data_IF_205132216115
#
_entry.id   IF_205132216115
#
_cell.length_a   1.000
_cell.length_b   1.000
_cell.length_c   1.000
_cell.angle_alpha   90.00
_cell.angle_beta   90.00
_cell.angle_gamma   90.00
#
_symmetry.space_group_name_H-M   'P 1'
#
loop_
_entity.id
_entity.type
_entity.pdbx_description
1 polymer ?
#
# COMPACT_ATOMS: atom_id res chain seq x y z
N UNK A 1 53.28 10.09 53.48
CA UNK A 1 51.60 10.88 53.13
C UNK A 1 51.15 10.62 52.16
N UNK A 2 49.94 9.51 52.23
CA UNK A 2 49.48 8.92 51.35
C UNK A 2 48.02 9.42 51.40
N UNK A 3 47.72 10.46 50.21
CA UNK A 3 45.96 11.20 50.24
C UNK A 3 45.34 9.78 49.71
N UNK A 4 44.20 9.93 49.82
CA UNK A 4 43.17 9.17 49.80
C UNK A 4 42.23 8.78 48.30
N UNK A 5 42.20 7.68 47.89
CA UNK A 5 41.15 7.62 46.37
C UNK A 5 39.61 8.17 47.13
N UNK A 6 39.12 9.13 46.29
CA UNK A 6 38.05 9.70 45.87
C UNK A 6 37.12 8.91 45.26
N UNK A 7 37.11 7.23 45.64
CA UNK A 7 35.50 6.37 44.91
C UNK A 7 34.77 7.07 45.25
N UNK A 8 33.94 8.07 44.02
CA UNK A 8 32.80 7.99 43.69
C UNK A 8 31.31 7.07 44.31
N UNK A 9 30.97 6.50 45.09
CA UNK A 9 30.11 5.30 45.07
C UNK A 9 29.05 5.88 44.16
N UNK A 10 29.08 4.85 42.87
CA UNK A 10 28.05 5.32 41.81
C UNK A 10 27.05 4.33 42.50
N UNK A 11 26.01 5.03 43.15
CA UNK A 11 24.55 4.48 43.21
C UNK A 11 23.96 3.94 42.68
N UNK A 12 24.21 2.46 42.30
CA UNK A 12 23.64 1.29 42.02
C UNK A 12 22.47 1.68 41.92
N UNK A 13 21.06 2.00 42.76
CA UNK A 13 19.73 2.29 42.51
C UNK A 13 19.36 3.28 41.47
N UNK A 14 20.46 4.19 41.44
CA UNK A 14 20.07 5.32 40.37
C UNK A 14 20.34 5.44 38.99
N UNK A 15 20.82 4.03 38.67
CA UNK A 15 21.57 3.42 37.76
C UNK A 15 20.18 2.59 37.08
N UNK A 16 19.72 1.90 38.17
CA UNK A 16 18.98 0.65 37.60
C UNK A 16 17.48 1.46 37.42
N UNK A 17 17.21 2.66 38.62
CA UNK A 17 15.71 2.74 37.75
C UNK A 17 15.93 4.21 36.96
N UNK A 18 17.07 4.25 36.22
CA UNK A 18 17.24 4.97 35.03
C UNK A 18 16.96 3.71 34.04
N UNK A 19 17.49 2.86 34.21
CA UNK A 19 17.43 1.56 33.27
C UNK A 19 15.95 1.06 33.04
N UNK A 20 15.40 1.26 34.54
CA UNK A 20 13.90 0.53 34.44
C UNK A 20 13.46 1.81 33.61
N UNK A 21 13.61 3.19 33.52
CA UNK A 21 12.99 4.24 33.33
C UNK A 21 13.05 3.96 31.44
N UNK A 22 13.89 4.09 31.34
CA UNK A 22 14.37 3.66 29.78
C UNK A 22 13.94 2.58 29.51
N UNK A 23 13.83 1.48 29.66
CA UNK A 23 12.81 0.22 29.34
C UNK A 23 11.54 0.48 29.73
N UNK A 24 10.79 1.16 30.66
CA UNK A 24 9.23 1.47 30.82
C UNK A 24 9.22 2.91 29.63
N UNK A 25 10.15 3.67 28.82
CA UNK A 25 10.06 4.62 27.95
C UNK A 25 9.68 3.33 26.76
N UNK A 26 10.81 2.72 26.84
CA UNK A 26 10.85 1.84 25.61
C UNK A 26 9.68 0.69 25.14
N UNK A 27 9.07 0.36 26.17
CA UNK A 27 7.78 -0.54 26.36
C UNK A 27 6.70 0.32 26.20
N UNK A 28 6.67 1.79 26.60
CA UNK A 28 5.38 2.87 25.92
C UNK A 28 5.64 3.22 24.94
N UNK A 29 6.79 3.37 24.12
CA UNK A 29 6.66 3.48 22.64
C UNK A 29 6.55 2.39 21.85
N UNK A 30 6.78 1.12 22.18
CA UNK A 30 6.40 -0.09 22.10
C UNK A 30 5.03 -0.41 22.23
N UNK A 31 4.52 0.28 23.38
CA UNK A 31 3.14 -0.03 23.52
C UNK A 31 2.39 1.07 22.30
N UNK A 32 2.78 2.37 21.78
CA UNK A 32 2.09 3.39 20.84
C UNK A 32 2.42 2.65 19.87
N UNK A 33 3.61 1.59 19.14
CA UNK A 33 3.42 1.43 18.27
C UNK A 33 2.74 -0.22 18.05
N UNK A 34 1.89 -1.02 19.17
CA UNK A 34 1.52 -1.87 19.05
C UNK A 34 -0.03 -1.35 19.13
N UNK A 35 -0.40 0.22 19.57
CA UNK A 35 -1.88 0.75 19.52
C UNK A 35 -1.92 1.20 18.12
N UNK A 36 -1.20 0.46 17.16
CA UNK A 36 -1.39 1.01 15.85
C UNK A 36 -1.49 -0.36 14.88
N UNK A 37 -1.96 -1.51 16.06
CA UNK A 37 -2.54 -2.52 15.25
C UNK A 37 -3.74 -2.52 15.41
N UNK A 38 -4.61 -1.20 15.46
CA UNK A 38 -5.94 -1.51 15.24
C UNK A 38 -6.22 -0.39 13.88
N UNK A 39 -7.10 -0.65 12.85
CA UNK A 39 -7.36 -0.15 11.83
C UNK A 39 -7.47 1.39 11.39
N UNK A 40 -6.81 2.15 11.06
CA UNK A 40 -6.92 3.72 11.02
C UNK A 40 -5.66 4.35 10.79
N UNK A 41 -5.95 4.55 9.55
CA UNK A 41 -4.71 6.09 8.97
C UNK A 41 -4.34 6.83 9.92
N UNK A 42 -3.32 7.26 10.35
CA UNK A 42 -2.92 8.66 11.35
C UNK A 42 -2.56 9.98 9.78
N UNK A 43 -3.47 11.01 9.75
CA UNK A 43 -3.46 11.98 8.76
C UNK A 43 -1.70 12.17 9.28
N UNK A 44 -1.70 12.41 10.55
CA UNK A 44 0.03 12.90 10.73
C UNK A 44 0.33 11.87 12.03
N UNK A 45 1.96 11.43 11.40
CA UNK A 45 2.76 10.53 12.29
C UNK A 45 4.01 10.88 12.58
N UNK A 46 4.79 9.97 13.23
CA UNK A 46 6.35 10.63 13.46
C UNK A 46 7.16 8.78 12.73
N UNK A 47 8.07 9.59 11.96
CA UNK A 47 8.52 8.52 11.05
C UNK A 47 10.19 8.02 11.36
N UNK A 48 10.02 6.50 11.64
CA UNK A 48 11.22 5.81 12.27
C UNK A 48 11.53 5.40 11.13
N UNK A 49 13.19 4.39 11.38
CA UNK A 49 13.55 3.73 10.53
C UNK A 49 12.04 2.30 10.25
N UNK A 50 11.46 1.95 10.89
CA UNK A 50 10.77 0.50 10.96
C UNK A 50 9.38 0.90 10.01
N UNK A 51 9.06 2.27 10.03
CA UNK A 51 7.75 2.62 9.87
C UNK A 51 8.22 3.54 8.33
N UNK A 52 9.82 4.15 7.59
CA UNK A 52 9.75 4.63 6.51
C UNK A 52 9.70 3.97 5.29
N UNK A 53 9.72 3.05 5.25
CA UNK A 53 9.36 2.00 3.97
C UNK A 53 7.92 1.77 3.64
N UNK A 54 6.94 1.73 4.43
CA UNK A 54 5.85 1.17 4.26
C UNK A 54 4.72 2.78 4.40
N UNK A 55 5.22 3.38 5.50
CA UNK A 55 4.07 4.22 5.49
C UNK A 55 4.48 5.95 5.17
N UNK A 56 5.67 5.83 4.36
CA UNK A 56 6.57 7.22 3.56
C UNK A 56 6.63 6.90 2.62
N UNK A 57 7.27 5.63 1.72
CA UNK A 57 7.79 5.40 0.67
C UNK A 57 6.55 4.47 -0.21
N UNK A 58 5.96 3.37 -0.12
CA UNK A 58 4.68 2.66 -0.69
C UNK A 58 3.55 3.37 -0.61
N UNK A 59 3.26 4.16 0.72
CA UNK A 59 2.43 4.98 0.64
C UNK A 59 2.16 6.32 -0.12
N UNK A 60 3.09 6.80 -0.47
CA UNK A 60 3.27 7.93 -1.37
C UNK A 60 2.54 7.03 -2.91
N UNK A 61 2.39 5.71 -3.25
CA UNK A 61 2.17 5.33 -4.30
C UNK A 61 0.32 5.51 -4.29
N UNK A 62 -0.22 5.54 -3.51
CA UNK A 62 -1.73 5.96 -2.81
C UNK A 62 -2.23 6.79 -2.76
N UNK A 63 -1.31 7.90 -1.57
CA UNK A 63 -1.83 9.23 -1.48
C UNK A 63 -0.50 9.96 -1.44
N UNK A 64 -0.74 11.41 -1.64
CA UNK A 64 0.65 12.16 -1.43
C UNK A 64 0.94 11.70 0.16
N UNK A 65 2.61 12.02 0.28
CA UNK A 65 2.83 11.88 1.18
C UNK A 65 3.65 13.14 1.62
N UNK A 66 3.93 14.26 2.66
CA UNK A 66 4.44 15.36 2.70
C UNK A 66 5.63 14.84 3.73
N UNK A 67 6.33 14.57 3.79
CA UNK A 67 7.83 14.05 4.69
C UNK A 67 8.31 15.98 4.98
N UNK A 68 8.12 15.88 6.85
CA UNK A 68 8.86 17.09 6.87
C UNK A 68 9.90 16.41 7.68
N UNK A 69 11.16 17.00 7.59
CA UNK A 69 12.16 16.97 8.26
C UNK A 69 12.51 17.97 9.62
N UNK A 70 12.81 17.99 10.32
CA UNK A 70 12.41 19.07 11.30
C UNK A 70 13.08 18.55 12.13
N UNK A 71 13.54 19.27 13.44
CA UNK A 71 14.42 19.36 15.04
C UNK A 71 13.65 20.08 15.95
N UNK A 72 13.13 19.35 17.12
CA UNK A 72 12.29 20.18 18.29
C UNK A 72 13.30 21.67 18.76
N UNK A 73 14.62 21.59 18.41
CA UNK A 73 15.66 22.66 19.05
C UNK A 73 15.11 23.67 18.23
N UNK A 74 14.48 24.12 17.13
CA UNK A 74 14.10 25.00 16.58
C UNK A 74 12.76 25.05 16.47
N UNK A 75 12.45 26.63 16.56
CA UNK A 75 11.57 26.94 16.58
C UNK A 75 10.15 26.98 15.03
N UNK A 76 10.84 27.56 14.12
CA UNK A 76 10.51 27.02 12.65
C UNK A 76 9.86 25.53 12.44
N UNK A 77 10.82 24.81 13.08
CA UNK A 77 10.40 23.04 12.91
C UNK A 77 9.17 22.95 13.57
N UNK A 78 9.29 23.09 15.02
CA UNK A 78 8.01 23.12 15.77
C UNK A 78 6.84 23.84 15.35
N UNK A 79 6.90 25.04 14.64
CA UNK A 79 5.58 25.67 14.26
C UNK A 79 5.26 24.96 12.95
N UNK A 80 5.85 24.42 12.07
CA UNK A 80 5.60 23.78 10.64
C UNK A 80 4.87 22.39 11.46
N UNK A 81 5.95 21.84 12.09
CA UNK A 81 5.01 20.48 13.12
C UNK A 81 3.64 20.65 13.25
N UNK A 82 2.91 21.74 14.08
CA UNK A 82 2.16 22.42 14.17
C UNK A 82 0.85 22.78 12.90
N UNK A 83 1.37 23.22 12.38
CA UNK A 83 0.73 23.52 11.02
C UNK A 83 0.51 22.75 10.45
N UNK A 84 1.39 21.51 10.43
CA UNK A 84 1.05 20.44 9.31
C UNK A 84 0.14 19.35 10.11
N UNK A 85 0.26 19.09 11.40
CA UNK A 85 -0.76 18.48 11.99
C UNK A 85 -2.33 18.84 12.13
N UNK A 86 -2.39 20.03 11.92
CA UNK A 86 -3.56 20.66 12.25
C UNK A 86 -4.37 20.56 10.63
N UNK A 87 -3.19 20.75 9.70
CA UNK A 87 -3.74 20.55 8.15
C UNK A 87 -4.26 19.48 7.86
N UNK A 88 -3.18 18.07 8.42
CA UNK A 88 -3.47 16.99 8.00
C UNK A 88 -4.68 16.61 8.59
N UNK A 89 -5.04 16.50 10.02
CA UNK A 89 -6.29 16.64 10.67
C UNK A 89 -7.65 17.25 9.76
N UNK A 90 -7.65 18.11 9.64
CA UNK A 90 -8.86 18.54 8.60
C UNK A 90 -8.32 18.54 7.14
N UNK A 91 -7.67 17.51 6.97
CA UNK A 91 -7.35 17.26 4.88
C UNK A 91 -8.04 16.00 4.54
N UNK A 92 -8.68 15.33 5.66
CA UNK A 92 -9.93 14.27 4.87
C UNK A 92 -8.94 13.25 4.91
N UNK A 93 -7.78 13.03 5.03
CA UNK A 93 -6.72 11.83 4.49
C UNK A 93 -6.51 12.25 2.61
N UNK A 94 -7.09 13.34 2.05
CA UNK A 94 -6.39 13.76 0.88
C UNK A 94 -4.71 13.82 0.54
N UNK A 95 -4.00 13.90 1.76
CA UNK A 95 -2.58 13.48 1.93
C UNK A 95 -2.59 13.41 3.53
N UNK A 96 -1.21 12.86 3.53
CA UNK A 96 -0.83 12.42 4.72
C UNK A 96 0.82 13.13 5.37
N UNK A 97 1.32 13.08 6.15
CA UNK A 97 2.24 13.87 6.89
C UNK A 97 3.34 12.82 7.41
N UNK A 98 4.26 12.85 7.19
CA UNK A 98 5.56 12.09 7.86
C UNK A 98 6.24 13.04 9.18
N UNK A 99 6.63 13.02 9.97
CA UNK A 99 7.26 14.01 10.29
C UNK A 99 8.67 13.15 11.00
N UNK A 100 9.88 13.84 10.28
CA UNK A 100 11.30 13.30 10.25
C UNK A 100 11.95 13.69 11.54
N UNK A 101 12.09 13.37 12.45
CA UNK A 101 13.12 14.21 13.51
C UNK A 101 14.08 13.72 13.24
N UNK A 102 15.30 14.34 12.93
CA UNK A 102 16.53 14.55 12.58
C UNK A 102 17.65 14.49 13.30
N UNK A 103 17.36 14.54 14.70
CA UNK A 103 18.04 14.57 15.77
C UNK A 103 17.84 12.72 16.55
N UNK A 104 16.82 11.97 15.92
CA UNK A 104 16.56 10.75 16.75
C UNK A 104 16.73 10.32 15.37
N UNK A 105 16.46 10.32 14.04
CA UNK A 105 16.40 8.96 12.92
C UNK A 105 17.00 9.84 11.78
N UNK A 106 18.70 10.08 12.18
CA UNK A 106 19.49 10.84 11.39
C UNK A 106 19.47 10.12 10.02
N UNK A 107 19.28 9.03 10.05
CA UNK A 107 19.86 8.07 8.63
C UNK A 107 18.74 8.43 7.90
N UNK A 108 17.53 8.79 8.22
CA UNK A 108 16.27 8.50 7.41
C UNK A 108 15.67 9.80 6.77
N UNK A 109 16.91 11.11 7.63
CA UNK A 109 16.56 12.69 7.21
C UNK A 109 17.70 12.59 5.68
N UNK A 110 18.99 11.95 6.15
CA UNK A 110 20.16 11.83 5.18
C UNK A 110 19.57 11.31 3.94
N UNK A 111 18.61 10.27 3.66
CA UNK A 111 17.78 9.95 2.30
C UNK A 111 17.24 11.42 1.82
N UNK A 112 17.01 12.19 2.45
CA UNK A 112 16.25 13.23 1.36
C UNK A 112 17.66 14.29 1.29
N UNK A 113 18.75 14.03 1.70
CA UNK A 113 19.67 14.69 0.90
C UNK A 113 19.39 16.49 1.57
N UNK A 114 19.00 16.44 2.87
CA UNK A 114 18.48 17.40 3.17
C UNK A 114 19.79 18.45 3.70
N UNK A 115 20.03 20.05 3.78
CA UNK A 115 21.08 20.59 4.26
C UNK A 115 20.57 21.49 4.56
N UNK A 116 19.38 22.09 5.19
CA UNK A 116 18.99 23.44 5.97
C UNK A 116 17.69 22.60 6.91
N UNK A 117 17.37 22.22 7.85
CA UNK A 117 16.74 22.21 8.77
C UNK A 117 15.68 23.40 8.98
N UNK A 118 14.15 23.44 9.52
CA UNK A 118 13.17 22.42 8.50
C UNK A 118 13.14 22.39 7.20
N UNK A 119 13.37 20.98 6.15
CA UNK A 119 12.93 20.64 5.09
C UNK A 119 11.95 19.82 4.68
N UNK A 120 10.61 20.49 3.86
CA UNK A 120 9.77 19.48 3.52
C UNK A 120 9.23 19.33 2.35
N UNK A 121 9.09 18.10 1.53
CA UNK A 121 9.35 16.95 0.92
C UNK A 121 7.86 16.68 0.22
N UNK A 122 7.31 17.32 -0.49
CA UNK A 122 6.35 15.77 -1.00
C UNK A 122 6.75 15.15 -1.60
N UNK A 123 6.25 13.90 -1.41
CA UNK A 123 6.40 12.26 -2.42
C UNK A 123 5.12 12.25 -2.73
N UNK A 124 5.22 11.24 -4.66
CA UNK A 124 4.30 10.66 -4.60
C UNK A 124 4.82 9.62 -5.75
N UNK A 125 4.28 9.11 -5.74
CA UNK A 125 4.76 7.39 -6.18
C UNK A 125 6.07 7.03 -6.13
N UNK A 126 6.65 7.01 -4.80
CA UNK A 126 7.97 7.03 -4.17
C UNK A 126 9.43 7.98 -4.88
N UNK A 127 8.45 8.53 -5.43
CA UNK A 127 9.31 10.21 -6.16
C UNK A 127 9.17 11.64 -5.06
N UNK A 128 9.89 12.41 -4.97
CA UNK A 128 9.84 13.66 -4.25
C UNK A 128 9.60 14.87 -5.88
N UNK A 129 8.09 15.64 -5.35
CA UNK A 129 7.54 15.77 -6.24
C UNK A 129 8.35 17.70 -6.49
N UNK A 130 8.41 18.14 -5.24
CA UNK A 130 8.84 19.56 -4.79
C UNK A 130 8.86 19.81 -3.69
N UNK A 131 9.74 20.64 -3.09
CA UNK A 131 10.30 20.74 -2.04
C UNK A 131 10.57 22.28 -1.59
N UNK A 132 10.53 22.53 -0.59
CA UNK A 132 11.02 23.93 0.13
C UNK A 132 11.55 23.63 1.51
N UNK A 133 12.57 25.15 1.88
CA UNK A 133 13.62 24.94 3.00
C UNK A 133 12.65 25.90 3.81
N UNK A 134 12.79 25.95 4.94
CA UNK A 134 12.63 26.85 6.02
C UNK A 134 11.30 27.36 6.70
N UNK A 135 11.27 27.69 7.56
CA UNK A 135 9.75 28.14 7.95
C UNK A 135 8.56 28.87 7.13
N UNK A 136 7.61 28.41 6.99
CA UNK A 136 6.86 29.03 5.79
C UNK A 136 5.36 29.68 6.70
N UNK A 137 4.92 30.94 6.29
CA UNK A 137 3.23 31.69 6.96
C UNK A 137 2.30 30.15 6.16
N UNK A 138 1.56 30.19 7.40
CA UNK A 138 0.14 29.27 7.31
C UNK A 138 -0.22 29.14 5.81
N UNK A 139 -0.79 30.28 5.62
CA UNK A 139 -1.38 30.73 4.17
C UNK A 139 -0.51 30.00 2.77
N UNK A 140 0.43 30.18 2.44
CA UNK A 140 1.58 29.27 1.74
C UNK A 140 1.78 28.24 1.98
N UNK A 141 1.57 27.74 2.92
CA UNK A 141 1.47 26.08 3.48
C UNK A 141 -0.10 25.91 2.88
N UNK A 142 -0.82 25.89 3.17
CA UNK A 142 -2.11 25.79 2.87
C UNK A 142 -2.56 25.83 1.01
N UNK A 143 -2.01 26.80 0.55
CA UNK A 143 -1.94 27.07 -0.69
C UNK A 143 -0.71 25.98 -1.57
N UNK A 144 0.22 25.48 -1.20
CA UNK A 144 1.49 24.39 -1.21
C UNK A 144 0.58 23.08 -1.27
N UNK A 145 -0.14 22.64 -0.37
CA UNK A 145 -0.64 21.51 -0.03
C UNK A 145 -1.63 21.52 -1.62
N UNK A 146 -2.75 22.52 -1.40
CA UNK A 146 -4.08 22.32 -2.67
C UNK A 146 -3.20 22.60 -3.72
N UNK A 147 -2.11 22.99 -4.12
CA UNK A 147 -1.67 22.65 -5.36
C UNK A 147 -1.22 21.31 -5.71
N UNK A 148 -0.53 20.31 -4.46
CA UNK A 148 -0.09 19.08 -4.71
C UNK A 148 -1.13 18.46 -4.92
N UNK A 149 -2.22 18.67 -3.92
CA UNK A 149 -3.50 17.73 -3.72
C UNK A 149 -4.37 17.47 -4.88
N UNK A 150 -4.20 18.95 -6.13
CA UNK A 150 -5.34 19.43 -6.65
C UNK A 150 -4.42 18.49 -8.20
N UNK A 151 -3.28 18.60 -8.42
CA UNK A 151 -2.19 17.72 -9.45
C UNK A 151 -2.47 16.41 -9.19
N UNK A 152 -2.09 15.97 -7.94
CA UNK A 152 -1.93 14.21 -7.83
C UNK A 152 -3.04 13.22 -7.24
N UNK A 153 -4.25 14.36 -7.05
CA UNK A 153 -5.23 13.18 -6.14
C UNK A 153 -6.16 12.65 -7.61
N UNK A 154 -6.21 13.21 -9.08
CA UNK A 154 -6.78 12.71 -9.95
C UNK A 154 -5.86 11.15 -9.97
N UNK A 155 -5.00 11.70 -9.87
CA UNK A 155 -4.21 10.61 -10.52
C UNK A 155 -3.50 8.94 -9.20
N UNK A 156 -3.84 9.59 -8.26
CA UNK A 156 -3.45 8.89 -7.01
C UNK A 156 -5.11 8.06 -7.12
N UNK A 157 -4.60 6.31 -5.78
CA UNK A 157 -6.17 6.06 -5.59
C UNK A 157 -6.69 6.80 -4.56
N UNK A 158 -5.75 7.91 -4.13
CA UNK A 158 -6.84 8.42 -2.37
C UNK A 158 -6.80 7.35 -1.49
N UNK A 159 -6.32 7.62 0.01
CA UNK A 159 -6.41 6.92 1.21
C UNK A 159 -7.92 7.20 1.67
N UNK A 160 -8.81 6.58 1.09
CA UNK A 160 -10.16 6.97 1.60
C UNK A 160 -9.92 7.16 2.97
N UNK A 161 -10.37 8.43 3.92
CA UNK A 161 -11.23 8.40 5.20
C UNK A 161 -12.51 7.63 5.31
N UNK A 162 -12.51 6.45 6.25
CA UNK A 162 -13.70 6.19 6.61
C UNK A 162 -14.94 6.75 6.43
N UNK A 163 -15.53 7.23 4.92
CA UNK A 163 -16.71 7.62 5.22
C UNK A 163 -16.70 9.40 4.99
N UNK A 164 -16.38 9.81 3.68
CA UNK A 164 -17.81 9.97 2.94
C UNK A 164 -17.11 10.47 1.22
N UNK A 165 -18.09 10.12 0.73
CA UNK A 165 -18.20 9.95 -0.65
C UNK A 165 -17.84 11.38 -1.49
N UNK A 166 -16.87 11.31 -2.39
CA UNK A 166 -16.30 11.93 -3.60
C UNK A 166 -17.70 12.54 -4.42
N UNK A 167 -18.86 12.83 -4.28
CA UNK A 167 -20.03 12.72 -4.99
C UNK A 167 -19.65 13.04 -6.76
N UNK A 168 -19.47 12.19 -7.18
CA UNK A 168 -20.61 11.70 -8.82
C UNK A 168 -21.39 10.71 -8.82
N UNK A 169 -22.28 10.43 -9.65
CA UNK A 169 -23.32 10.66 -9.01
C UNK A 169 -24.08 9.04 -8.50
N UNK A 170 -23.92 9.00 -7.38
CA UNK A 170 -25.06 7.80 -6.68
C UNK A 170 -24.46 7.38 -5.42
N UNK A 171 -24.99 8.16 -4.47
CA UNK A 171 -24.73 7.16 -2.90
C UNK A 171 -25.46 6.08 -3.12
N UNK A 172 -24.82 4.61 -3.07
CA UNK A 172 -25.31 3.95 -2.50
C UNK A 172 -24.78 3.31 -1.60
N UNK A 173 -25.32 3.63 0.17
CA UNK A 173 -24.52 3.18 0.98
C UNK A 173 -23.98 2.25 1.34
N UNK A 174 -22.74 2.55 1.61
CA UNK A 174 -21.46 1.05 2.05
C UNK A 174 -22.31 0.19 2.20
N UNK A 175 -22.17 -0.87 1.48
CA UNK A 175 -22.93 -2.35 1.45
C UNK A 175 -22.52 -3.34 2.25
N UNK A 176 -22.71 -3.52 3.29
CA UNK A 176 -23.16 -4.41 4.82
C UNK A 176 -22.35 -5.28 4.02
N UNK A 177 -23.06 -5.86 3.28
CA UNK A 177 -22.02 -7.03 2.39
C UNK A 177 -20.50 -6.71 2.16
N UNK A 178 -19.94 -6.19 1.50
CA UNK A 178 -18.62 -5.71 1.46
C UNK A 178 -17.95 -5.66 2.66
N UNK A 179 -18.41 -5.31 3.90
CA UNK A 179 -17.56 -5.72 5.32
C UNK A 179 -17.64 -7.48 5.04
N UNK A 180 -19.08 -8.06 5.47
CA UNK A 180 -18.48 -9.84 5.03
C UNK A 180 -18.03 -10.48 4.48
N UNK A 181 -17.30 -9.47 3.50
CA UNK A 181 -16.59 -10.03 2.06
C UNK A 181 -14.65 -9.95 2.61
N UNK A 182 -14.67 -8.66 3.49
CA UNK A 182 -13.52 -8.51 3.50
C UNK A 182 -13.38 -9.58 4.88
N UNK A 183 -13.95 -9.45 5.53
CA UNK A 183 -14.23 -10.74 6.93
C UNK A 183 -14.01 -12.06 6.44
N UNK A 184 -14.74 -12.37 5.50
CA UNK A 184 -14.29 -13.35 4.77
C UNK A 184 -12.47 -13.67 4.11
N UNK A 185 -12.34 -12.70 3.28
CA UNK A 185 -10.53 -12.97 2.66
C UNK A 185 -10.25 -12.80 3.81
N UNK A 186 -9.94 -12.21 5.35
CA UNK A 186 -8.73 -11.97 6.09
C UNK A 186 -9.18 -13.33 7.18
N UNK A 187 -10.18 -14.19 7.53
CA UNK A 187 -9.79 -15.53 7.39
C UNK A 187 -9.45 -16.65 6.70
N UNK A 188 -8.66 -15.99 5.21
CA UNK A 188 -8.71 -17.19 4.14
C UNK A 188 -10.14 -18.03 3.58
N UNK A 189 -11.31 -17.17 3.95
CA UNK A 189 -12.35 -17.94 3.61
C UNK A 189 -12.54 -17.53 2.54
N UNK A 190 -12.49 -17.75 1.44
CA UNK A 190 -12.40 -17.20 -0.32
C UNK A 190 -13.84 -17.54 -0.71
N UNK A 191 -14.32 -18.48 -0.31
CA UNK A 191 -15.79 -19.26 -1.10
C UNK A 191 -16.54 -18.30 -0.25
N UNK A 192 -16.90 -17.86 1.05
CA UNK A 192 -17.85 -17.13 1.56
C UNK A 192 -17.34 -15.85 1.11
N UNK A 193 -16.28 -15.06 0.67
CA UNK A 193 -16.17 -13.60 -0.23
C UNK A 193 -16.72 -13.81 -1.30
N UNK A 194 -15.93 -14.70 -2.21
CA UNK A 194 -16.87 -14.44 -3.46
C UNK A 194 -18.43 -15.17 -3.52
N UNK A 195 -19.22 -15.66 -2.75
CA UNK A 195 -20.54 -15.45 -2.78
C UNK A 195 -20.97 -14.59 -2.75
N UNK A 196 -20.32 -13.65 -1.69
CA UNK A 196 -20.79 -12.35 -1.31
C UNK A 196 -20.29 -11.21 -2.45
N UNK A 197 -19.40 -11.28 -3.06
CA UNK A 197 -19.65 -10.62 -4.22
C UNK A 197 -19.97 -10.68 -5.47
N UNK A 198 -20.18 -12.11 -5.71
CA UNK A 198 -21.71 -12.34 -6.41
C UNK A 198 -22.81 -12.06 -6.22
N UNK A 199 -23.16 -11.94 -4.96
CA UNK A 199 -24.56 -11.53 -4.14
C UNK A 199 -24.56 -9.77 -4.56
N UNK A 200 -23.65 -8.60 -4.42
CA UNK A 200 -23.92 -7.64 -4.69
C UNK A 200 -23.87 -7.60 -6.06
N UNK A 201 -23.29 -8.15 -7.14
CA UNK A 201 -23.15 -8.54 -8.78
C UNK A 201 -24.60 -8.83 -8.85
N UNK A 202 -25.43 -9.83 -8.39
CA UNK A 202 -26.70 -10.04 -8.65
C UNK A 202 -27.83 -8.77 -8.74
N UNK A 203 -27.34 -7.87 -7.37
CA UNK A 203 -28.01 -6.64 -7.40
C UNK A 203 -27.40 -5.40 -8.92
N UNK A 204 -26.21 -5.39 -8.82
CA UNK A 204 -25.35 -4.15 -9.53
C UNK A 204 -24.55 -5.11 -10.12
N UNK A 205 -25.27 -5.52 -11.80
CA UNK A 205 -24.40 -6.47 -12.73
C UNK A 205 -23.35 -5.72 -13.22
N UNK A 206 -23.40 -4.51 -13.41
CA UNK A 206 -22.29 -3.16 -14.29
C UNK A 206 -21.71 -2.56 -12.88
N UNK A 207 -21.12 -3.33 -11.68
CA UNK A 207 -20.21 -2.68 -10.55
C UNK A 207 -18.70 -3.37 -11.39
N UNK A 208 -17.78 -2.06 -11.71
CA UNK A 208 -16.67 -2.80 -12.10
C UNK A 208 -16.06 -3.27 -11.15
N UNK A 209 -15.77 -2.40 -10.19
CA UNK A 209 -14.93 -2.54 -8.69
C UNK A 209 -15.44 -4.22 -7.84
N UNK A 210 -16.55 -4.70 -7.89
CA UNK A 210 -17.27 -5.79 -7.73
C UNK A 210 -16.32 -6.38 -8.42
N UNK A 211 -16.68 -6.43 -9.48
CA UNK A 211 -16.03 -7.63 -10.38
C UNK A 211 -14.74 -7.75 -10.48
N UNK A 212 -13.70 -6.88 -10.35
CA UNK A 212 -12.80 -7.04 -9.61
C UNK A 212 -11.97 -7.87 -8.75
N UNK A 213 -12.76 -7.28 -7.71
CA UNK A 213 -12.55 -7.69 -6.04
C UNK A 213 -13.20 -9.69 -5.93
N UNK A 214 -14.25 -9.40 -7.08
CA UNK A 214 -14.56 -10.90 -7.17
C UNK A 214 -13.20 -12.43 -8.05
N UNK A 215 -12.75 -11.21 -9.43
CA UNK A 215 -11.77 -12.25 -9.85
C UNK A 215 -10.47 -11.83 -9.12
N UNK A 216 -9.91 -11.33 -8.48
CA UNK A 216 -9.46 -11.36 -7.55
C UNK A 216 -9.30 -12.19 -6.24
N UNK A 217 -9.84 -12.77 -5.93
CA UNK A 217 -10.38 -13.41 -4.88
C UNK A 217 -10.03 -14.87 -5.62
N UNK A 218 -11.03 -15.28 -6.62
CA UNK A 218 -11.18 -16.14 -7.37
C UNK A 218 -9.62 -16.94 -7.49
N UNK A 219 -8.58 -15.36 -7.82
CA UNK A 219 -7.28 -15.98 -8.75
C UNK A 219 -6.59 -16.21 -7.23
N UNK A 220 -6.69 -15.61 -5.67
CA UNK A 220 -5.97 -15.89 -4.24
C UNK A 220 -6.57 -17.77 -4.12
N UNK A 221 -8.00 -17.96 -4.31
CA UNK A 221 -8.36 -19.20 -4.12
C UNK A 221 -7.67 -20.16 -5.12
N UNK A 222 -7.18 -19.88 -6.04
CA UNK A 222 -6.67 -20.41 -7.12
C UNK A 222 -4.99 -20.86 -6.69
N UNK A 223 -4.52 -20.08 -6.11
CA UNK A 223 -3.25 -19.83 -5.80
C UNK A 223 -2.93 -20.50 -3.54
N UNK A 224 -3.91 -20.74 -3.28
CA UNK A 224 -3.59 -20.64 -2.09
C UNK A 224 -2.63 -21.78 -2.10
N UNK A 225 -1.69 -21.62 -1.26
CA UNK A 225 -0.46 -23.19 -1.23
C UNK A 225 -1.00 -24.07 -0.45
N UNK A 226 -2.26 -23.95 0.62
CA UNK A 226 -2.80 -25.27 0.78
C UNK A 226 -3.05 -26.63 -0.21
N UNK A 227 -3.46 -25.60 -1.58
CA UNK A 227 -4.11 -26.73 -2.39
C UNK A 227 -3.06 -27.15 -3.28
N UNK A 228 -1.62 -27.02 -3.11
CA UNK A 228 -0.52 -26.86 -4.16
C UNK A 228 0.70 -27.84 -3.61
N UNK A 229 1.19 -28.89 -4.11
CA UNK A 229 2.39 -29.38 -3.69
C UNK A 229 3.91 -29.56 -4.45
N UNK A 230 3.38 -28.43 -5.84
CA UNK A 230 4.57 -27.99 -6.75
C UNK A 230 4.74 -26.49 -7.15
N UNK A 231 5.93 -26.20 -7.73
CA UNK A 231 5.76 -25.29 -8.17
C UNK A 231 4.84 -25.12 -9.31
N UNK A 232 3.87 -24.27 -9.87
CA UNK A 232 2.90 -24.26 -10.86
C UNK A 232 3.65 -24.12 -12.67
N UNK A 233 4.91 -23.20 -12.31
CA UNK A 233 5.44 -22.73 -13.85
C UNK A 233 5.97 -23.89 -13.99
N UNK A 234 7.10 -24.29 -12.81
CA UNK A 234 7.64 -25.73 -13.27
C UNK A 234 7.25 -27.03 -13.82
N UNK A 235 6.00 -27.05 -13.34
CA UNK A 235 5.23 -28.45 -13.58
C UNK A 235 4.16 -28.02 -15.24
N UNK A 236 3.97 -26.64 -15.24
CA UNK A 236 3.70 -26.52 -16.84
C UNK A 236 4.45 -26.41 -17.63
N UNK A 237 5.93 -25.79 -17.15
CA UNK A 237 6.94 -25.58 -18.56
C UNK A 237 7.51 -27.21 -18.70
N UNK A 238 7.25 -28.45 -17.88
CA UNK A 238 7.53 -29.81 -17.96
C UNK A 238 6.10 -30.52 -18.84
N UNK A 239 5.04 -29.88 -18.96
CA UNK A 239 3.90 -30.65 -19.28
C UNK A 239 2.71 -29.48 -20.12
N UNK A 240 3.42 -29.05 -21.59
CA UNK A 240 2.96 -27.87 -22.15
C UNK A 240 1.35 -28.28 -22.61
N UNK A 241 1.18 -29.40 -22.84
CA UNK A 241 0.28 -30.22 -23.38
C UNK A 241 -0.67 -29.77 -22.05
N UNK A 242 -0.54 -30.35 -21.33
CA UNK A 242 -1.40 -29.92 -19.39
C UNK A 242 -2.19 -28.78 -19.38
N UNK A 243 -3.57 -28.30 -20.10
CA UNK A 243 -4.10 -27.32 -19.51
C UNK A 243 -4.31 -26.79 -18.43
N UNK A 244 -4.77 -27.68 -17.56
CA UNK A 244 -4.76 -27.21 -16.18
C UNK A 244 -3.60 -26.89 -15.48
N UNK A 245 -2.57 -27.52 -16.09
CA UNK A 245 -1.06 -26.95 -15.53
C UNK A 245 -1.05 -25.69 -16.45
N UNK A 246 -1.49 -25.11 -17.44
CA UNK A 246 -0.68 -23.76 -18.26
C UNK A 246 -2.02 -22.86 -17.05
N UNK A 247 -2.79 -23.08 -17.07
CA UNK A 247 -3.90 -22.66 -16.04
C UNK A 247 -3.66 -22.11 -14.66
N UNK A 248 -2.62 -22.82 -13.89
CA UNK A 248 -1.86 -22.89 -12.73
C UNK A 248 -1.02 -21.85 -13.19
N UNK A 249 0.15 -22.01 -14.07
CA UNK A 249 1.38 -21.38 -14.34
C UNK A 249 0.42 -19.76 -14.68
N UNK A 250 -0.20 -19.75 -15.26
CA UNK A 250 -0.61 -18.71 -15.73
C UNK A 250 -0.93 -17.77 -14.55
N UNK A 251 -1.96 -18.16 -13.61
CA UNK A 251 -2.17 -17.28 -12.04
C UNK A 251 -1.14 -17.24 -11.46
N UNK A 252 -0.21 -18.12 -11.32
CA UNK A 252 0.99 -17.71 -10.92
C UNK A 252 2.17 -16.58 -11.29
N UNK A 253 1.98 -16.59 -12.51
CA UNK A 253 2.90 -15.78 -13.31
C UNK A 253 2.23 -14.16 -13.31
N UNK A 254 0.82 -14.23 -13.00
CA UNK A 254 0.33 -12.99 -12.54
C UNK A 254 0.66 -12.44 -11.42
N UNK A 255 0.82 -13.32 -10.34
CA UNK A 255 1.00 -12.44 -8.48
C UNK A 255 2.47 -12.61 -8.84
N UNK A 256 3.70 -13.32 -9.81
CA UNK A 256 4.60 -12.67 -9.66
C UNK A 256 4.99 -11.60 -10.13
N UNK A 257 4.25 -10.66 -10.72
CA UNK A 257 4.05 -9.56 -11.29
C UNK A 257 4.71 -9.49 -13.12
N UNK A 258 4.39 -11.19 -13.40
CA UNK A 258 4.56 -10.92 -15.04
C UNK A 258 3.58 -11.13 -16.04
N UNK A 259 2.85 -10.70 -15.93
CA UNK A 259 1.06 -10.87 -16.31
C UNK A 259 1.46 -10.97 -18.20
N UNK A 260 2.66 -10.47 -18.50
CA UNK A 260 2.95 -10.62 -19.74
C UNK A 260 3.28 -11.87 -20.53
N UNK A 261 3.88 -12.73 -19.33
CA UNK A 261 4.50 -14.10 -19.89
C UNK A 261 3.18 -15.25 -19.12
N UNK A 262 2.08 -14.68 -18.29
CA UNK A 262 0.85 -15.50 -18.08
C UNK A 262 0.25 -15.35 -19.53
N UNK A 263 -0.03 -14.15 -20.10
CA UNK A 263 -1.25 -13.82 -21.24
C UNK A 263 -0.67 -14.93 -22.65
N UNK A 264 1.26 -14.48 -22.72
CA UNK A 264 1.50 -15.30 -23.60
C UNK A 264 1.17 -16.44 -23.61
N UNK A 265 1.57 -17.03 -22.50
CA UNK A 265 1.41 -18.46 -21.74
C UNK A 265 -0.02 -19.33 -22.36
N UNK A 266 -1.24 -18.20 -21.99
CA UNK A 266 -2.49 -18.88 -22.53
C UNK A 266 -2.97 -18.77 -24.06
N UNK A 267 -2.47 -17.69 -24.54
CA UNK A 267 -2.79 -17.83 -26.41
C UNK A 267 -1.62 -18.63 -26.50
N UNK A 268 -0.75 -18.86 -26.23
CA UNK A 268 0.02 -20.42 -26.76
C UNK A 268 -0.32 -21.58 -26.65
N UNK A 269 -0.60 -21.83 -25.34
CA UNK A 269 -1.95 -22.78 -24.96
C UNK A 269 -2.79 -23.05 -26.35
N UNK A 270 -3.78 -21.98 -25.77
CA UNK A 270 -5.02 -21.92 -27.37
C UNK A 270 -4.78 -22.49 -28.43
N UNK A 271 -3.16 -22.23 -29.15
CA UNK A 271 -2.99 -22.54 -30.11
C UNK A 271 -3.53 -23.79 -30.75
N UNK A 272 -2.65 -24.76 -29.48
CA UNK A 272 -2.58 -25.72 -29.56
C UNK A 272 -3.54 -26.83 -28.74
N UNK A 273 -4.17 -26.21 -28.49
CA UNK A 273 -5.64 -27.18 -28.18
C UNK A 273 -7.12 -26.32 -28.75
N UNK A 274 -8.20 -27.67 -28.77
CA UNK A 274 -9.28 -27.51 -29.17
C UNK A 274 -10.49 -27.55 -28.63
N UNK A 275 -11.96 -27.50 -28.65
CA UNK A 275 -12.67 -27.66 -27.88
C UNK A 275 -13.24 -27.08 -26.92
N UNK A 276 -13.30 -27.51 -25.82
CA UNK A 276 -13.58 -27.24 -24.55
C UNK A 276 -12.02 -26.87 -23.73
N UNK A 277 -11.06 -27.06 -23.82
CA UNK A 277 -9.89 -26.63 -23.35
C UNK A 277 -9.42 -25.10 -23.96
N UNK A 278 -10.09 -25.11 -25.09
CA UNK A 278 -9.67 -24.02 -25.61
C UNK A 278 -10.34 -22.09 -24.92
N UNK A 279 -11.98 -23.09 -24.79
CA UNK A 279 -12.60 -21.98 -24.04
C UNK A 279 -12.43 -21.67 -22.39
N UNK A 280 -11.87 -22.89 -22.12
CA UNK A 280 -11.38 -22.58 -20.60
C UNK A 280 -10.31 -21.39 -20.57
N UNK A 281 -9.08 -22.07 -21.57
CA UNK A 281 -7.82 -21.41 -21.69
C UNK A 281 -8.68 -19.55 -22.23
N UNK A 282 -9.47 -19.14 -22.83
CA UNK A 282 -9.88 -18.53 -23.16
C UNK A 282 -10.36 -17.46 -22.14
N UNK A 283 -11.31 -18.17 -20.99
CA UNK A 283 -11.87 -18.07 -19.89
C UNK A 283 -11.16 -17.51 -18.85
N UNK A 284 -10.19 -17.84 -18.46
CA UNK A 284 -9.10 -17.26 -17.86
C UNK A 284 -8.54 -16.33 -18.13
N UNK A 285 -7.86 -16.23 -19.41
CA UNK A 285 -7.29 -15.16 -20.06
C UNK A 285 -7.97 -13.83 -19.99
N UNK A 286 -9.32 -13.73 -20.29
CA UNK A 286 -10.41 -12.99 -20.05
C UNK A 286 -10.52 -12.69 -18.13
N UNK A 287 -10.42 -13.48 -17.61
CA UNK A 287 -11.04 -13.17 -16.23
C UNK A 287 -9.15 -12.53 -15.57
N UNK A 288 -8.21 -13.04 -15.93
CA UNK A 288 -7.16 -12.00 -16.14
C UNK A 288 -6.80 -10.62 -16.48
N UNK A 289 -7.32 -10.89 -17.71
CA UNK A 289 -7.33 -9.12 -17.97
C UNK A 289 -8.24 -8.14 -17.20
N UNK A 290 -9.43 -9.29 -16.39
CA UNK A 290 -10.45 -8.14 -15.44
C UNK A 290 -9.73 -8.17 -14.64
N UNK A 291 -8.55 -8.08 -13.99
CA UNK A 291 -7.48 -7.80 -12.85
C UNK A 291 -6.65 -6.16 -13.11
N UNK A 292 -6.85 -5.62 -14.39
CA UNK A 292 -6.17 -4.54 -15.00
C UNK A 292 -6.89 -3.56 -15.60
N UNK A 293 -6.77 -2.15 -15.65
CA UNK A 293 -7.11 -0.97 -15.84
C UNK A 293 -7.74 -1.30 -17.57
N UNK A 294 -8.68 -1.15 -18.31
CA UNK A 294 -9.10 -0.74 -19.26
C UNK A 294 -7.99 -1.03 -20.37
N UNK A 295 -7.51 0.06 -20.14
CA UNK A 295 -5.89 0.81 -20.69
C UNK A 295 -4.58 0.24 -20.65
N UNK A 296 -4.48 -0.54 -19.97
CA UNK A 296 -3.44 -1.44 -19.72
C UNK A 296 -2.55 -1.79 -20.96
N UNK A 297 -1.22 -1.33 -20.86
CA UNK A 297 -0.71 -1.82 -22.42
C UNK A 297 -0.45 -3.05 -22.68
N UNK A 298 -0.11 -4.18 -22.22
CA UNK A 298 0.16 -5.47 -21.87
C UNK A 298 -1.18 -5.80 -22.43
N UNK A 299 -2.48 -5.70 -21.79
CA UNK A 299 -3.56 -6.03 -21.67
C UNK A 299 -4.43 -5.88 -23.40
N UNK A 300 -3.78 -4.75 -24.17
CA UNK A 300 -4.05 -4.37 -25.24
C UNK A 300 -3.55 -5.20 -26.57
N UNK A 301 -2.11 -5.13 -26.35
CA UNK A 301 -1.35 -6.07 -26.97
C UNK A 301 -1.59 -7.62 -26.77
N UNK A 302 -2.02 -7.98 -26.02
CA UNK A 302 -2.72 -9.71 -25.81
C UNK A 302 -3.82 -9.84 -26.07
N UNK A 303 -4.95 -8.52 -25.93
CA UNK A 303 -5.64 -8.69 -27.18
C UNK A 303 -5.83 -8.88 -28.14
N UNK A 304 -4.76 -8.13 -28.96
CA UNK A 304 -4.44 -8.31 -30.31
C UNK A 304 -4.07 -9.20 -30.85
N UNK A 305 -3.41 -9.86 -29.72
CA UNK A 305 -2.79 -11.35 -30.43
C UNK A 305 -3.95 -12.89 -30.19
N UNK A 306 -5.07 -12.60 -29.34
CA UNK A 306 -5.58 -12.92 -29.07
C UNK A 306 -6.47 -13.57 -30.25
N UNK A 307 -7.02 -12.20 -30.94
CA UNK A 307 -7.80 -11.81 -31.43
C UNK A 307 -6.97 -12.57 -32.59
N UNK A 308 -6.22 -12.42 -33.33
CA UNK A 308 -5.25 -12.84 -34.05
C UNK A 308 -5.01 -14.77 -34.36
N UNK A 309 -5.21 -15.42 -32.90
CA UNK A 309 -5.05 -16.91 -32.52
C UNK A 309 -6.59 -17.28 -32.40
N UNK A 310 -7.48 -16.57 -33.04
CA UNK A 310 -8.90 -16.97 -32.43
C UNK A 310 -9.43 -16.77 -34.44
N UNK A 311 -8.91 -16.06 -35.07
CA UNK A 311 -9.11 -16.22 -36.59
C UNK A 311 -7.82 -16.84 -37.55
#
# INVERSE_FOLDING_TARGET
MTGPYVGGALDLGAIKQQAEARAQAQTQAASAGAASSGGGIAPFFEVTEQNFENDLVRRSAEVPVIALIGSPRSPASEQLKKDFEEMAAAGGLKFIVGYINADVVPQVAQVFGVQNLPTTVAIAAGQPVTNFEGGQPRENLEQWVAAIVDKLGPQLKGLSEQGEAGESPAEEAADPRLSLAEDALNRGDFDSAIATYEEILAAEPDNVEIKQARDTTLLLKRLDPANRSEDPIAAADAAPEDVSKQLDAADAEVVAGAPDRAFERLIDAMKRTAGDDKEQLKTRLLELFGLFDSGDPRVLAARTKLASALY
#
